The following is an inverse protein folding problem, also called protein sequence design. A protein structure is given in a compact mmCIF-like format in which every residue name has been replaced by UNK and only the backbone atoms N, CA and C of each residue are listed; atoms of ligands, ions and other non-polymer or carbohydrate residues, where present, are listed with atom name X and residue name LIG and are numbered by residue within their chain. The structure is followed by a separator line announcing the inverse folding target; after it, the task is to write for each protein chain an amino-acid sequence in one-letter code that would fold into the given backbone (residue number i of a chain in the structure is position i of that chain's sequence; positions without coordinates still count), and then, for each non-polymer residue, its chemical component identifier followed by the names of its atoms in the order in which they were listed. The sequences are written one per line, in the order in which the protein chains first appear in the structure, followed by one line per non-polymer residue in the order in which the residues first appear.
data_IF_264448285000
#
_entry.id   IF_264448285000
#
_cell.length_a   1.000
_cell.length_b   1.000
_cell.length_c   1.000
_cell.angle_alpha   90.00
_cell.angle_beta   90.00
_cell.angle_gamma   90.00
#
_symmetry.space_group_name_H-M   'P 1'
#
loop_
_entity.id
_entity.type
_entity.pdbx_description
1 polymer ?
#
# COMPACT_ATOMS: atom_id res chain seq x y z
N UNK A 1 15.22 10.35 -5.71
CA UNK A 1 15.39 12.33 -5.87
C UNK A 1 13.78 13.29 -5.56
N UNK A 2 13.89 14.47 -5.55
CA UNK A 2 13.06 15.35 -5.29
C UNK A 2 13.01 16.11 -6.56
N UNK A 3 11.90 16.32 -6.90
CA UNK A 3 11.82 16.51 -8.16
C UNK A 3 10.47 18.15 -7.78
N UNK A 4 10.73 19.67 -7.75
CA UNK A 4 10.19 20.49 -7.28
C UNK A 4 9.26 20.83 -8.69
N UNK A 5 7.83 21.31 -8.50
CA UNK A 5 6.81 21.86 -9.05
C UNK A 5 6.18 21.01 -10.54
N UNK A 6 6.23 19.44 -9.71
CA UNK A 6 6.13 18.41 -10.59
C UNK A 6 4.75 17.88 -9.97
N UNK A 7 3.56 17.33 -10.75
CA UNK A 7 3.35 17.61 -12.14
C UNK A 7 2.77 19.09 -12.16
N UNK A 8 2.72 20.18 -11.13
CA UNK A 8 2.11 21.45 -10.68
C UNK A 8 3.55 22.03 -9.91
N UNK A 9 3.11 23.58 -10.21
CA UNK A 9 4.31 24.53 -9.46
C UNK A 9 3.47 24.45 -7.91
N UNK A 10 4.13 24.13 -6.85
CA UNK A 10 4.29 24.14 -5.80
C UNK A 10 4.09 22.48 -5.03
N UNK A 11 4.27 21.14 -5.95
CA UNK A 11 4.08 20.34 -5.39
C UNK A 11 5.81 19.43 -5.80
N UNK A 12 5.83 19.19 -4.19
CA UNK A 12 7.61 18.36 -4.30
C UNK A 12 7.05 16.81 -4.66
N UNK A 13 7.59 16.50 -5.76
CA UNK A 13 6.91 15.10 -6.15
C UNK A 13 8.53 14.17 -5.97
N UNK A 14 8.26 12.98 -5.41
CA UNK A 14 9.21 11.96 -5.21
C UNK A 14 9.41 11.28 -5.72
N UNK A 15 10.52 11.11 -6.46
CA UNK A 15 10.51 10.47 -7.64
C UNK A 15 11.73 8.94 -7.15
N UNK A 16 10.82 7.97 -7.14
CA UNK A 16 11.76 6.91 -6.54
C UNK A 16 12.23 5.88 -7.64
N UNK A 17 12.32 6.05 -8.65
CA UNK A 17 12.94 5.36 -9.59
C UNK A 17 14.69 4.82 -9.36
N UNK A 18 15.44 6.23 -9.06
CA UNK A 18 16.86 6.54 -8.42
C UNK A 18 17.24 5.53 -7.23
N UNK A 19 16.27 5.18 -6.46
CA UNK A 19 16.02 3.81 -5.31
C UNK A 19 15.87 2.04 -5.83
N UNK A 20 15.12 1.93 -6.88
CA UNK A 20 14.70 1.07 -7.59
C UNK A 20 16.08 0.38 -8.43
N UNK A 21 16.57 1.88 -9.14
CA UNK A 21 17.62 1.32 -10.18
C UNK A 21 18.73 1.04 -9.69
N UNK A 22 18.55 1.35 -7.85
CA UNK A 22 20.49 0.73 -7.37
C UNK A 22 20.29 -0.39 -6.40
N UNK A 23 20.83 -1.43 -7.08
CA UNK A 23 20.78 -2.74 -6.47
C UNK A 23 20.80 -2.98 -5.02
N UNK A 24 21.99 -1.86 -4.25
CA UNK A 24 22.24 -2.14 -2.51
C UNK A 24 21.07 -0.98 -2.28
N UNK A 25 20.87 0.09 -2.47
CA UNK A 25 19.52 0.73 -2.37
C UNK A 25 18.48 -0.14 -2.12
N UNK A 26 17.94 -0.59 -2.87
CA UNK A 26 16.71 -1.75 -3.28
C UNK A 26 16.60 -2.40 -2.18
N UNK A 27 17.92 -3.46 -2.55
CA UNK A 27 18.25 -4.32 -1.41
C UNK A 27 18.20 -4.14 -0.09
N UNK A 28 18.83 -3.32 0.20
CA UNK A 28 18.35 -2.44 1.60
C UNK A 28 17.22 -2.44 2.10
N UNK A 29 16.31 -1.59 1.38
CA UNK A 29 14.91 -1.59 1.37
C UNK A 29 13.87 -2.38 1.43
N UNK A 30 14.03 -3.11 1.26
CA UNK A 30 13.35 -4.48 1.16
C UNK A 30 13.86 -5.22 2.32
N UNK A 31 14.99 -5.64 3.03
CA UNK A 31 15.34 -5.92 3.95
C UNK A 31 14.64 -5.18 5.35
N UNK A 32 15.20 -3.73 5.12
CA UNK A 32 14.07 -2.93 6.12
C UNK A 32 12.68 -2.95 6.15
N UNK A 33 12.16 -3.29 4.87
CA UNK A 33 10.64 -3.52 5.64
C UNK A 33 10.35 -5.09 5.80
N UNK A 34 10.85 -6.09 5.88
CA UNK A 34 10.77 -6.94 6.11
C UNK A 34 11.44 -6.94 7.24
N UNK A 35 12.56 -6.14 8.41
CA UNK A 35 13.19 -6.17 9.69
C UNK A 35 11.81 -5.53 10.31
N UNK A 36 11.66 -4.38 10.05
CA UNK A 36 9.85 -3.53 10.65
C UNK A 36 8.75 -4.64 10.57
N UNK A 37 8.61 -5.12 10.12
CA UNK A 37 7.40 -6.06 9.68
C UNK A 37 7.55 -7.66 10.56
N UNK A 38 8.57 -7.72 10.88
CA UNK A 38 8.79 -9.18 11.96
C UNK A 38 8.47 -9.41 13.24
N UNK A 39 7.89 -8.46 13.54
CA UNK A 39 7.20 -7.92 14.78
C UNK A 39 5.49 -7.95 14.47
N UNK A 40 5.29 -8.08 13.45
CA UNK A 40 3.77 -7.95 12.98
C UNK A 40 3.19 -8.92 12.69
N UNK A 41 1.97 -9.55 12.93
CA UNK A 41 1.37 -10.99 13.13
C UNK A 41 0.17 -10.70 11.96
N UNK A 42 0.36 -10.88 10.44
CA UNK A 42 0.06 -10.87 9.36
C UNK A 42 0.34 -12.33 8.44
N UNK A 43 -0.51 -12.72 7.55
CA UNK A 43 -0.77 -13.88 6.48
C UNK A 43 -0.70 -13.50 5.45
N UNK A 44 -1.30 -12.01 5.43
CA UNK A 44 -1.10 -11.49 3.61
C UNK A 44 -0.79 -9.68 3.78
N UNK A 45 -0.10 -9.80 1.84
CA UNK A 45 0.48 -8.40 2.02
C UNK A 45 -0.80 -8.06 0.83
N UNK A 46 -0.91 -6.63 1.06
CA UNK A 46 -1.56 -5.82 -0.15
C UNK A 46 -0.76 -4.21 -0.23
N UNK A 47 -1.22 -3.85 -1.27
CA UNK A 47 -0.08 -2.95 -2.30
C UNK A 47 -0.92 -2.37 -2.75
N UNK A 48 -0.98 -0.64 -2.39
CA UNK A 48 -1.25 0.28 -3.54
C UNK A 48 -1.19 0.76 -4.99
N UNK A 49 -1.59 0.84 -6.17
CA UNK A 49 -0.98 0.37 -7.51
C UNK A 49 -0.99 2.19 -7.25
N UNK A 50 0.40 2.24 -8.37
CA UNK A 50 1.46 1.21 -8.73
C UNK A 50 2.79 1.42 -7.63
N UNK A 51 3.29 1.69 -7.30
CA UNK A 51 4.56 2.10 -6.76
C UNK A 51 4.60 1.17 -5.37
N UNK A 52 3.59 0.99 -4.71
CA UNK A 52 3.68 0.06 -3.70
C UNK A 52 4.04 -1.37 -4.35
N UNK A 53 3.74 -1.79 -5.13
CA UNK A 53 3.27 -3.01 -6.03
C UNK A 53 5.18 -3.33 -6.19
N UNK A 54 5.93 -2.54 -6.26
CA UNK A 54 7.25 -3.01 -6.37
C UNK A 54 7.95 -3.52 -5.04
N UNK A 55 8.09 -2.99 -3.80
CA UNK A 55 8.06 -3.31 -2.84
C UNK A 55 7.75 -4.59 -1.92
N UNK A 56 6.20 -4.41 -2.29
CA UNK A 56 5.23 -5.31 -1.91
C UNK A 56 5.57 -6.67 -2.59
N UNK A 57 5.61 -6.95 -4.00
CA UNK A 57 5.80 -8.36 -4.68
C UNK A 57 7.23 -8.86 -4.01
N UNK A 58 8.52 -8.04 -4.15
CA UNK A 58 9.68 -8.67 -3.50
C UNK A 58 9.19 -8.94 -2.01
N UNK A 59 8.82 -8.18 -0.92
CA UNK A 59 8.27 -8.76 0.35
C UNK A 59 7.49 -9.80 -0.13
N UNK A 60 6.44 -9.86 -0.43
CA UNK A 60 5.46 -11.57 -0.69
C UNK A 60 6.41 -12.16 -1.41
N UNK A 61 7.58 -12.49 -1.97
CA UNK A 61 8.14 -13.31 -2.38
C UNK A 61 9.13 -13.65 -1.43
N UNK A 62 9.69 -12.80 -0.44
CA UNK A 62 10.66 -13.47 -0.08
C UNK A 62 10.12 -14.21 1.70
N UNK A 63 8.86 -13.43 2.44
CA UNK A 63 8.01 -13.84 3.24
C UNK A 63 7.33 -15.14 2.63
N UNK A 64 7.13 -15.33 1.65
CA UNK A 64 6.31 -16.43 0.98
C UNK A 64 4.75 -16.23 1.67
N UNK A 65 4.32 -14.87 1.45
CA UNK A 65 3.05 -14.72 1.47
C UNK A 65 2.02 -14.37 0.43
N UNK A 66 0.78 -14.36 0.53
CA UNK A 66 -0.35 -14.01 -0.82
C UNK A 66 0.44 -12.54 -1.11
N UNK A 67 0.27 -11.90 -2.22
CA UNK A 67 -0.05 -10.42 -2.66
C UNK A 67 -1.30 -9.87 -3.00
N UNK A 68 -2.17 -8.84 -2.50
CA UNK A 68 -3.37 -8.38 -2.87
C UNK A 68 -2.95 -7.24 -3.54
N UNK A 69 -3.84 -6.73 -4.78
CA UNK A 69 -3.57 -5.26 -5.40
C UNK A 69 -5.08 -4.46 -5.00
N UNK A 70 -4.49 -3.39 -4.44
CA UNK A 70 -5.29 -2.49 -4.45
C UNK A 70 -5.08 -1.66 -5.70
N UNK A 71 -6.22 -1.44 -6.76
CA UNK A 71 -5.76 -1.28 -7.84
C UNK A 71 -6.97 0.57 -7.88
N UNK A 72 -6.98 1.15 -8.94
CA UNK A 72 -7.53 2.09 -9.48
C UNK A 72 -8.59 1.59 -9.84
N UNK A 73 -9.71 2.76 -10.31
CA UNK A 73 -11.14 2.29 -11.03
C UNK A 73 -11.26 1.20 -12.07
N UNK A 74 -11.82 0.02 -12.22
CA UNK A 74 -11.91 -0.62 -13.30
C UNK A 74 -10.40 -1.02 -14.36
N UNK A 75 -10.03 -1.81 -13.25
CA UNK A 75 -8.40 -1.97 -13.51
C UNK A 75 -9.12 -3.89 -13.11
N UNK A 76 -9.72 -3.77 -11.79
CA UNK A 76 -9.72 -5.06 -11.99
C UNK A 76 -10.97 -6.15 -12.64
N UNK A 77 -10.97 -7.16 -13.08
CA UNK A 77 -11.91 -7.69 -14.16
C UNK A 77 -13.05 -8.39 -13.19
N UNK A 78 -12.98 -8.96 -12.07
CA UNK A 78 -14.22 -9.53 -11.28
C UNK A 78 -14.99 -8.39 -10.34
N UNK A 79 -15.85 -9.01 -9.38
CA UNK A 79 -16.25 -8.36 -8.50
C UNK A 79 -15.54 -7.72 -7.47
N UNK A 80 -16.07 -6.43 -7.13
CA UNK A 80 -14.99 -5.34 -6.22
C UNK A 80 -15.81 -5.07 -5.63
N UNK A 81 -14.91 -4.08 -4.01
CA UNK A 81 -14.74 -3.71 -3.40
C UNK A 81 -14.35 -2.17 -3.71
N UNK A 82 -15.28 -1.03 -3.90
CA UNK A 82 -14.64 0.25 -3.23
C UNK A 82 -14.61 0.99 -2.90
N UNK A 83 -14.01 1.71 -2.78
CA UNK A 83 -13.69 3.07 -1.88
C UNK A 83 -13.14 4.51 -2.29
N UNK A 84 -14.12 5.52 -2.38
CA UNK A 84 -13.86 6.34 -3.10
C UNK A 84 -13.06 7.59 -1.64
N UNK A 85 -12.19 8.29 -2.49
CA UNK A 85 -11.42 9.31 -1.53
C UNK A 85 -10.79 10.19 -1.71
N UNK A 86 -10.67 11.46 -1.11
CA UNK A 86 -10.09 13.29 -1.57
C UNK A 86 -8.67 12.71 -1.83
N UNK A 87 -8.60 13.93 -2.81
CA UNK A 87 -6.57 14.21 -3.19
C UNK A 87 -6.78 15.38 -2.60
N UNK A 88 -5.14 15.80 -2.99
CA UNK A 88 -5.40 17.02 -2.97
C UNK A 88 -5.77 18.07 -4.02
N UNK A 89 -6.08 17.67 -4.94
CA UNK A 89 -6.68 18.29 -6.14
C UNK A 89 -7.27 16.87 -7.14
N UNK A 90 -8.75 16.85 -6.23
CA UNK A 90 -9.78 16.22 -6.70
C UNK A 90 -10.33 14.82 -5.81
N UNK A 91 -10.40 13.37 -7.06
CA UNK A 91 -11.23 12.42 -6.11
C UNK A 91 -10.72 11.22 -6.62
N UNK A 92 -10.38 10.20 -5.88
CA UNK A 92 -9.94 9.28 -6.50
C UNK A 92 -10.75 7.94 -6.08
N UNK A 93 -10.88 6.92 -6.42
CA UNK A 93 -11.28 5.66 -6.27
C UNK A 93 -10.35 4.41 -6.59
N UNK A 94 -10.39 3.54 -4.94
CA UNK A 94 -9.70 2.36 -4.91
C UNK A 94 -10.33 0.97 -5.10
N UNK A 95 -10.04 0.16 -5.59
CA UNK A 95 -10.56 -1.09 -5.56
C UNK A 95 -10.12 -2.37 -4.86
N UNK A 96 -10.62 -3.26 -4.67
CA UNK A 96 -9.90 -4.42 -4.13
C UNK A 96 -10.77 -5.66 -4.81
N UNK A 97 -10.57 -7.06 -5.28
CA UNK A 97 -11.35 -8.17 -5.50
C UNK A 97 -12.07 -8.39 -4.45
N UNK A 98 -13.17 -8.95 -4.15
CA UNK A 98 -14.53 -9.37 -2.93
C UNK A 98 -14.04 -10.64 -2.15
N UNK A 99 -12.95 -11.40 -3.11
CA UNK A 99 -12.32 -12.88 -2.86
C UNK A 99 -10.52 -12.52 -2.33
N UNK A 100 -10.35 -11.76 -2.18
CA UNK A 100 -9.10 -11.42 -1.91
C UNK A 100 -8.74 -11.54 -0.23
N UNK A 101 -9.96 -11.03 0.58
CA UNK A 101 -9.35 -11.12 2.04
C UNK A 101 -10.82 -12.32 2.48
N UNK A 102 -9.88 -12.74 3.81
CA UNK A 102 -11.69 -13.15 4.83
C UNK A 102 -11.54 -12.57 6.07
N UNK A 103 -12.57 -13.32 6.68
CA UNK A 103 -12.53 -12.81 8.38
C UNK A 103 -11.53 -13.02 8.91
N UNK A 104 -10.80 -14.15 8.86
CA UNK A 104 -9.45 -14.82 9.59
C UNK A 104 -7.68 -14.03 9.09
N UNK A 105 -8.21 -13.08 7.72
CA UNK A 105 -6.93 -12.45 7.34
C UNK A 105 -6.66 -11.61 8.29
N UNK A 106 -4.85 -11.37 8.20
CA UNK A 106 -4.21 -10.01 9.03
C UNK A 106 -3.67 -9.46 7.80
N UNK A 107 -3.75 -8.38 7.34
CA UNK A 107 -3.19 -8.12 5.97
C UNK A 107 -2.09 -6.86 6.38
N UNK A 108 -0.90 -6.81 6.34
CA UNK A 108 -0.06 -5.93 5.82
C UNK A 108 0.23 -5.03 4.56
N UNK A 109 -0.26 -3.28 4.89
CA UNK A 109 -0.11 -2.79 3.79
C UNK A 109 0.96 -2.13 3.16
N UNK A 110 1.91 -2.12 2.61
CA UNK A 110 2.65 -1.57 2.14
C UNK A 110 2.56 -0.66 0.86
N UNK A 111 3.13 0.64 1.13
CA UNK A 111 3.32 1.56 0.03
C UNK A 111 4.69 2.11 0.54
N UNK A 112 4.94 3.19 -0.57
CA UNK A 112 5.68 3.83 -1.24
C UNK A 112 5.63 5.29 -0.08
N UNK A 113 4.66 6.09 -0.09
CA UNK A 113 4.84 7.12 0.22
C UNK A 113 3.21 7.42 0.74
N UNK A 114 2.84 7.87 2.47
CA UNK A 114 2.26 8.59 2.80
C UNK A 114 2.53 9.79 2.70
N UNK A 115 1.61 10.72 1.47
CA UNK A 115 1.09 12.17 1.48
C UNK A 115 0.48 12.39 2.60
N UNK A 116 -0.68 12.81 2.02
CA UNK A 116 -2.03 13.37 3.08
C UNK A 116 -2.56 12.28 4.02
N UNK A 117 -1.83 11.10 3.34
CA UNK A 117 -2.87 9.88 4.27
C UNK A 117 -4.29 9.40 3.31
N UNK A 118 -4.78 10.22 2.69
CA UNK A 118 -6.26 9.72 2.14
C UNK A 118 -6.25 8.49 1.85
N UNK A 119 -5.16 7.84 0.66
CA UNK A 119 -4.79 6.46 0.22
C UNK A 119 -4.82 6.07 1.07
N UNK A 120 -3.87 5.73 2.08
CA UNK A 120 -3.90 5.19 3.28
C UNK A 120 -4.69 4.38 3.90
N UNK A 121 -5.68 5.65 4.48
CA UNK A 121 -7.63 5.47 4.90
C UNK A 121 -8.12 4.62 4.20
N UNK A 122 -8.16 4.82 2.76
CA UNK A 122 -8.90 4.35 1.36
C UNK A 122 -8.23 2.73 1.29
N UNK A 123 -7.14 2.57 1.42
CA UNK A 123 -7.17 0.98 1.25
C UNK A 123 -7.24 0.19 2.75
N UNK A 124 -7.05 1.15 4.30
CA UNK A 124 -7.72 0.74 5.23
C UNK A 124 -9.11 0.40 5.33
N UNK A 125 -9.95 1.44 4.66
CA UNK A 125 -11.72 0.89 4.31
C UNK A 125 -12.08 -0.20 3.43
N UNK A 126 -10.85 -0.50 2.68
CA UNK A 126 -11.13 -1.21 1.95
C UNK A 126 -11.02 -3.01 2.86
N UNK A 127 -9.42 -2.75 3.40
CA UNK A 127 -9.67 -3.95 4.38
C UNK A 127 -10.82 -4.22 5.34
N UNK A 128 -11.07 -2.98 5.90
CA UNK A 128 -12.28 -3.25 6.89
C UNK A 128 -13.87 -4.03 5.96
N UNK A 129 -13.90 -3.44 4.67
CA UNK A 129 -15.32 -3.57 4.17
C UNK A 129 -15.08 -4.82 3.78
N UNK A 130 -14.12 -5.53 3.49
CA UNK A 130 -14.14 -6.68 3.17
C UNK A 130 -13.99 -7.81 4.50
N UNK A 131 -14.76 -7.77 5.63
CA UNK A 131 -15.05 -8.06 7.31
C UNK A 131 -12.96 -8.30 7.75
N UNK A 132 -12.42 -7.48 7.42
CA UNK A 132 -11.27 -7.74 8.33
C UNK A 132 -11.06 -6.91 9.88
N UNK A 133 -11.86 -7.17 10.64
CA UNK A 133 -12.06 -6.77 11.77
C UNK A 133 -11.54 -8.39 12.44
N UNK A 134 -11.42 -8.13 13.88
CA UNK A 134 -11.66 -9.25 14.71
C UNK A 134 -12.76 -9.83 15.60
N UNK A 135 -13.00 -10.66 16.13
CA UNK A 135 -14.19 -10.65 17.12
C UNK A 135 -14.57 -9.73 18.30
N UNK A 136 -13.10 -8.86 18.46
CA UNK A 136 -13.27 -7.91 19.24
C UNK A 136 -13.36 -6.14 18.72
N UNK A 137 -13.42 -6.58 17.21
CA UNK A 137 -13.39 -5.13 16.43
C UNK A 137 -12.48 -4.20 16.53
N UNK A 138 -11.27 -5.24 16.63
CA UNK A 138 -9.87 -4.32 16.08
C UNK A 138 -9.38 -4.89 14.64
N UNK A 139 -8.76 -3.65 14.20
CA UNK A 139 -8.75 -3.62 12.55
C UNK A 139 -7.45 -4.72 12.62
N UNK A 140 -7.23 -5.77 11.74
CA UNK A 140 -6.34 -6.30 11.12
C UNK A 140 -5.66 -6.18 10.02
N UNK A 141 -5.53 -4.76 9.81
CA UNK A 141 -4.32 -4.53 9.06
C UNK A 141 -3.02 -3.75 10.14
N UNK A 142 -2.32 -3.43 9.07
CA UNK A 142 -0.84 -2.37 9.64
C UNK A 142 -0.04 -2.06 8.47
N UNK A 143 0.27 -1.07 8.31
CA UNK A 143 0.43 0.00 7.21
C UNK A 143 2.42 0.23 7.21
N UNK A 144 3.14 -0.38 6.39
CA UNK A 144 4.15 -0.24 6.27
C UNK A 144 4.69 1.12 5.47
N UNK A 145 5.74 2.04 5.10
CA UNK A 145 5.60 2.99 4.42
C UNK A 145 7.47 2.78 3.95
N UNK A 146 7.97 2.68 3.10
CA UNK A 146 9.19 2.87 2.46
C UNK A 146 9.90 4.19 3.21
N UNK A 147 9.47 5.45 2.23
CA UNK A 147 10.09 6.86 2.95
C UNK A 147 8.82 7.37 3.95
N UNK A 148 10.36 8.36 4.63
CA UNK A 148 9.72 8.94 6.23
C UNK A 148 8.21 10.00 5.02
N UNK A 149 7.58 10.08 6.56
CA UNK A 149 6.42 11.26 5.96
C UNK A 149 6.86 12.98 5.52
N UNK A 150 6.23 13.35 4.66
CA UNK A 150 6.36 14.54 4.26
C UNK A 150 5.91 15.48 4.89
N UNK A 151 6.53 16.39 5.74
CA UNK A 151 6.16 17.36 6.95
C UNK A 151 5.69 18.47 5.84
#
# INVERSE_FOLDING_TARGET
RSIPDYPKKGILFRDITTLIKDENAFSQTIDQIIERSKKLKFNKIAAIESRGFVFASAVSYILNKPFIMLRKKNKLPSDVYSVDFELEYGSATIEMHKDSINEKDKVLIIDDLIATGGTAEAAAKLIKISKGFDEKGNLRYMYCRVLPRLH
#
